data_IF_311702342278
#
_entry.id   IF_311702342278
#
_cell.length_a   1.000
_cell.length_b   1.000
_cell.length_c   1.000
_cell.angle_alpha   90.00
_cell.angle_beta   90.00
_cell.angle_gamma   90.00
#
_symmetry.space_group_name_H-M   'P 1'
#
loop_
_entity.id
_entity.type
_entity.pdbx_description
1 polymer ?
#
# COMPACT_ATOMS: atom_id res chain seq x y z
N UNK A 1 16.18 12.80 -20.85
CA UNK A 1 16.06 11.50 -21.74
C UNK A 1 14.40 11.44 -21.97
N UNK A 2 13.81 10.89 -22.69
CA UNK A 2 12.07 10.78 -23.14
C UNK A 2 12.52 9.53 -22.81
N UNK A 3 11.16 9.23 -21.88
CA UNK A 3 10.50 8.31 -20.66
C UNK A 3 9.58 7.33 -22.11
N UNK A 4 10.29 6.27 -22.21
CA UNK A 4 9.29 5.18 -23.64
C UNK A 4 8.08 5.23 -22.89
N UNK A 5 7.09 4.93 -24.50
CA UNK A 5 6.09 4.82 -24.08
C UNK A 5 5.39 3.73 -23.02
N UNK A 6 3.71 3.98 -22.79
CA UNK A 6 3.42 3.02 -21.83
C UNK A 6 3.56 1.16 -21.91
N UNK A 7 3.71 0.38 -22.03
CA UNK A 7 3.66 -0.66 -22.83
C UNK A 7 2.23 -1.68 -21.99
N UNK A 8 1.07 -1.72 -22.78
CA UNK A 8 -0.19 -2.41 -22.57
C UNK A 8 -0.31 -3.72 -22.89
N UNK A 9 0.37 -4.48 -23.02
CA UNK A 9 0.69 -5.45 -23.51
C UNK A 9 1.48 -6.11 -22.52
N UNK A 10 2.34 -5.80 -21.69
CA UNK A 10 3.21 -6.84 -20.77
C UNK A 10 2.21 -7.35 -20.01
N UNK A 11 2.47 -7.99 -19.43
CA UNK A 11 1.78 -8.56 -17.90
C UNK A 11 2.01 -9.50 -17.14
N UNK A 12 1.97 -9.40 -15.46
CA UNK A 12 2.68 -9.98 -14.41
C UNK A 12 2.72 -11.47 -14.91
N UNK A 13 3.44 -12.57 -15.17
CA UNK A 13 3.91 -13.76 -14.90
C UNK A 13 4.11 -14.72 -13.60
N UNK A 14 3.76 -15.67 -13.75
CA UNK A 14 4.30 -16.61 -12.20
C UNK A 14 5.96 -17.41 -12.87
N UNK A 15 6.81 -16.96 -12.26
CA UNK A 15 8.28 -17.79 -12.12
C UNK A 15 8.44 -18.29 -10.80
N UNK A 16 9.26 -19.28 -11.29
CA UNK A 16 9.95 -19.79 -10.18
C UNK A 16 10.82 -18.73 -8.97
N UNK A 17 11.28 -19.22 -8.00
CA UNK A 17 11.81 -18.37 -6.95
C UNK A 17 13.18 -18.29 -7.29
N UNK A 18 13.90 -16.92 -7.34
CA UNK A 18 15.07 -16.25 -8.32
C UNK A 18 16.49 -17.19 -7.61
N UNK A 19 15.93 -18.09 -6.32
CA UNK A 19 17.34 -19.28 -6.12
C UNK A 19 16.51 -20.23 -5.80
N UNK A 20 15.89 -21.19 -6.61
CA UNK A 20 15.05 -22.51 -6.69
C UNK A 20 15.39 -23.38 -6.05
N UNK A 21 16.61 -23.25 -6.06
CA UNK A 21 17.74 -24.33 -5.48
C UNK A 21 18.31 -24.03 -3.71
N UNK A 22 17.61 -23.02 -2.91
CA UNK A 22 17.82 -22.74 -1.50
C UNK A 22 17.95 -23.83 -0.80
N UNK A 23 18.52 -23.32 0.02
CA UNK A 23 18.57 -23.91 1.20
C UNK A 23 18.91 -23.55 2.68
N UNK A 24 18.43 -24.11 3.99
CA UNK A 24 18.28 -23.50 5.36
C UNK A 24 20.27 -22.81 5.42
N UNK A 25 20.42 -21.92 6.07
CA UNK A 25 21.71 -22.05 6.23
C UNK A 25 23.11 -21.27 4.97
N UNK A 26 22.16 -21.34 3.54
CA UNK A 26 22.98 -20.67 2.33
C UNK A 26 23.18 -19.24 2.40
N UNK A 27 24.29 -18.78 2.32
CA UNK A 27 24.69 -17.77 2.67
C UNK A 27 24.75 -16.91 1.03
N UNK A 28 24.20 -15.47 1.21
CA UNK A 28 23.26 -14.78 0.21
C UNK A 28 24.81 -14.98 -0.98
N UNK A 29 25.76 -14.81 -0.72
CA UNK A 29 27.46 -14.86 -1.62
C UNK A 29 27.65 -15.99 -2.18
N UNK A 30 26.38 -16.92 -2.33
CA UNK A 30 26.72 -18.32 -2.70
C UNK A 30 26.12 -18.48 -4.51
N UNK A 31 25.33 -16.94 -4.45
CA UNK A 31 24.48 -17.22 -6.02
C UNK A 31 25.83 -15.87 -6.59
N UNK A 32 25.64 -15.87 -8.00
CA UNK A 32 26.28 -14.40 -8.76
C UNK A 32 25.69 -13.38 -8.37
N UNK A 33 23.91 -13.53 -8.46
CA UNK A 33 23.00 -12.14 -8.02
C UNK A 33 23.69 -11.52 -6.50
N UNK A 34 23.90 -12.72 -5.79
CA UNK A 34 24.28 -12.48 -4.08
C UNK A 34 25.42 -12.12 -3.95
N UNK A 35 26.37 -12.36 -4.48
CA UNK A 35 27.75 -11.95 -4.68
C UNK A 35 28.06 -10.56 -5.14
N UNK A 36 27.16 -10.23 -6.49
CA UNK A 36 27.36 -8.62 -6.62
C UNK A 36 26.33 -7.80 -6.14
N UNK A 37 25.93 -8.61 -4.93
CA UNK A 37 24.48 -7.60 -4.18
C UNK A 37 25.59 -7.10 -2.54
N UNK A 38 26.82 -8.32 -2.27
CA UNK A 38 27.38 -7.84 -0.98
C UNK A 38 28.37 -7.07 -1.52
N UNK A 39 29.12 -7.57 -2.68
CA UNK A 39 30.30 -6.42 -2.94
C UNK A 39 29.82 -4.55 -3.51
N UNK A 40 28.24 -4.90 -3.50
CA UNK A 40 27.71 -3.53 -3.43
C UNK A 40 28.27 -2.65 -2.15
N UNK A 41 28.01 -3.13 -0.46
CA UNK A 41 28.28 -3.00 0.90
C UNK A 41 29.86 -1.99 0.77
N UNK A 42 30.45 -3.18 -0.23
CA UNK A 42 31.95 -2.51 -0.08
C UNK A 42 31.97 -0.63 0.06
N UNK A 43 31.06 -0.10 -0.93
CA UNK A 43 30.80 1.45 -1.02
C UNK A 43 30.35 2.29 0.10
N UNK A 44 30.42 1.12 1.23
CA UNK A 44 29.35 1.56 2.31
C UNK A 44 28.73 2.49 3.05
N UNK A 45 28.83 3.04 4.11
CA UNK A 45 27.25 3.29 4.56
C UNK A 45 26.95 4.82 4.58
N UNK A 46 25.94 5.49 4.05
CA UNK A 46 25.70 6.81 4.77
C UNK A 46 24.57 6.61 5.95
N UNK A 47 25.13 7.07 6.53
CA UNK A 47 24.03 7.00 7.72
C UNK A 47 23.26 8.44 8.17
N UNK A 48 22.12 8.36 8.20
CA UNK A 48 21.53 10.22 8.54
C UNK A 48 20.98 9.79 10.33
N UNK A 49 21.15 10.94 10.60
CA UNK A 49 20.87 11.07 12.20
C UNK A 49 19.30 11.76 12.10
N UNK A 50 18.44 11.19 12.09
CA UNK A 50 17.25 11.97 11.93
C UNK A 50 16.55 13.27 12.85
N UNK A 51 17.45 12.87 13.61
CA UNK A 51 16.87 14.57 14.84
C UNK A 51 17.76 15.48 14.00
N UNK A 52 18.86 15.34 13.20
CA UNK A 52 19.34 16.55 12.54
C UNK A 52 19.24 16.99 11.13
N UNK A 53 19.03 15.76 10.33
CA UNK A 53 18.41 15.71 9.22
C UNK A 53 17.13 16.30 8.71
N UNK A 54 17.33 17.29 7.51
CA UNK A 54 15.67 18.07 6.97
C UNK A 54 14.59 17.02 7.27
N UNK A 55 13.77 17.66 7.63
CA UNK A 55 12.33 17.00 7.27
C UNK A 55 12.21 16.56 5.77
N UNK A 56 12.62 17.37 5.30
CA UNK A 56 11.82 17.16 3.41
C UNK A 56 13.33 15.99 2.79
N UNK A 57 14.42 16.10 3.49
CA UNK A 57 14.80 15.12 2.68
C UNK A 57 14.51 13.48 3.71
N UNK A 58 14.64 13.45 5.24
CA UNK A 58 13.99 12.85 5.57
C UNK A 58 12.67 11.92 4.71
N UNK A 59 11.54 12.93 4.62
CA UNK A 59 10.76 12.61 3.51
C UNK A 59 10.96 11.56 2.13
N UNK A 60 12.06 12.55 1.83
CA UNK A 60 12.46 11.63 0.31
C UNK A 60 12.79 10.19 0.33
N UNK A 61 13.25 10.03 1.64
CA UNK A 61 14.12 8.54 2.02
C UNK A 61 13.57 7.52 2.00
N UNK A 62 12.16 8.12 3.11
CA UNK A 62 11.17 7.39 3.40
C UNK A 62 10.30 7.02 2.53
N UNK A 63 9.91 7.72 1.10
CA UNK A 63 8.82 7.02 0.21
C UNK A 63 9.78 6.83 -0.77
N UNK A 64 11.44 6.92 -0.96
CA UNK A 64 12.25 6.34 -1.84
C UNK A 64 12.22 4.72 -1.28
N UNK A 65 12.61 4.31 -0.20
CA UNK A 65 13.22 3.31 0.72
C UNK A 65 12.01 2.35 1.12
N UNK A 66 10.72 2.46 1.11
CA UNK A 66 9.72 2.06 1.21
C UNK A 66 8.94 1.67 0.64
N UNK A 67 9.00 1.00 -0.04
CA UNK A 67 8.15 0.37 -1.70
C UNK A 67 8.37 -0.72 -2.02
N UNK A 68 7.44 -1.17 -2.92
CA UNK A 68 6.37 -0.54 -3.24
C UNK A 68 5.57 -0.65 -2.63
N UNK A 69 4.94 0.89 -2.37
CA UNK A 69 3.58 1.15 -1.50
C UNK A 69 1.95 0.67 -2.18
N UNK A 70 1.11 0.10 -1.51
CA UNK A 70 -0.28 0.02 -1.74
C UNK A 70 -1.12 1.37 -1.63
N UNK A 71 -1.89 1.50 -2.33
CA UNK A 71 -2.72 2.88 -2.07
C UNK A 71 -3.96 2.74 -1.88
N UNK A 72 -5.00 2.80 -0.68
CA UNK A 72 -5.64 3.39 -0.12
C UNK A 72 -6.62 4.68 -1.13
N UNK A 73 -7.18 3.70 -1.70
CA UNK A 73 -8.43 4.97 -2.72
C UNK A 73 -9.37 5.26 -1.70
N UNK A 74 -10.01 6.36 -0.87
CA UNK A 74 -10.70 7.05 0.32
C UNK A 74 -11.68 7.71 -0.50
N UNK A 75 -13.35 6.86 -0.15
CA UNK A 75 -13.98 8.14 -0.39
C UNK A 75 -14.82 8.15 0.78
N UNK A 76 -15.49 9.33 1.31
CA UNK A 76 -15.91 10.08 2.44
C UNK A 76 -17.12 10.87 2.19
N UNK A 77 -18.02 11.65 2.88
CA UNK A 77 -18.92 12.05 3.26
C UNK A 77 -18.44 13.41 4.27
N UNK A 78 -18.51 14.81 3.78
CA UNK A 78 -18.76 15.75 4.74
C UNK A 78 -19.88 15.90 5.83
N UNK A 79 -19.92 16.38 6.61
CA UNK A 79 -21.35 16.79 7.74
C UNK A 79 -21.93 16.98 6.91
N UNK A 80 -21.77 18.33 5.76
CA UNK A 80 -22.83 18.96 5.18
C UNK A 80 -23.06 18.32 3.58
N UNK A 81 -22.55 16.55 3.51
CA UNK A 81 -22.97 16.34 2.62
C UNK A 81 -22.04 15.89 1.10
N UNK A 82 -20.89 16.82 1.26
CA UNK A 82 -20.22 16.75 0.79
C UNK A 82 -19.08 15.44 0.43
N UNK A 83 -19.12 14.82 -0.87
CA UNK A 83 -18.60 13.68 -0.97
C UNK A 83 -16.80 14.23 -1.72
N UNK A 84 -16.26 13.81 -0.53
CA UNK A 84 -14.46 13.53 -1.29
C UNK A 84 -14.23 12.43 -1.78
N UNK A 85 -12.65 12.29 -2.37
CA UNK A 85 -12.17 11.18 -2.99
C UNK A 85 -10.82 11.35 -3.08
N UNK A 86 -10.10 10.98 -2.48
CA UNK A 86 -8.69 11.17 -2.34
C UNK A 86 -7.28 9.73 -2.16
N UNK A 87 -6.61 9.81 -3.00
CA UNK A 87 -5.43 8.86 -2.66
C UNK A 87 -4.45 8.97 -1.66
N UNK A 88 -4.20 7.47 -0.69
CA UNK A 88 -3.05 7.50 0.36
C UNK A 88 -2.22 6.60 0.30
N UNK A 89 -0.87 6.61 0.22
CA UNK A 89 -0.04 5.45 -0.08
C UNK A 89 0.19 4.66 1.34
N UNK A 90 0.21 5.59 2.36
CA UNK A 90 0.51 4.86 3.61
C UNK A 90 -0.10 4.15 3.94
N UNK A 91 -1.04 2.77 3.19
CA UNK A 91 -1.25 1.83 3.34
C UNK A 91 -1.26 0.12 3.64
N UNK A 92 -1.81 -0.16 4.80
CA UNK A 92 -1.59 -1.74 4.58
C UNK A 92 -2.85 -2.53 5.26
N UNK A 93 -2.83 -3.88 5.19
CA UNK A 93 -3.40 -4.65 6.81
C UNK A 93 -2.93 -4.90 7.93
N UNK A 94 -4.09 -4.76 9.04
CA UNK A 94 -3.72 -4.95 10.12
C UNK A 94 -3.70 -6.67 10.74
N UNK A 95 -5.24 -6.87 10.24
CA UNK A 95 -5.29 -8.23 11.32
C UNK A 95 -6.44 -8.61 10.13
N UNK A 96 -6.83 -9.92 10.08
CA UNK A 96 -7.51 -10.76 9.58
C UNK A 96 -9.05 -10.73 10.83
N UNK A 97 -8.64 -11.05 12.03
CA UNK A 97 -9.75 -11.51 12.47
C UNK A 97 -9.39 -10.34 13.46
N UNK A 98 -10.73 -9.36 14.11
CA UNK A 98 -11.41 -8.84 12.96
C UNK A 98 -10.90 -8.19 12.12
N UNK A 99 -11.49 -7.94 10.45
CA UNK A 99 -10.66 -7.43 9.61
C UNK A 99 -10.80 -6.02 9.44
N UNK A 100 -8.92 -5.61 10.29
CA UNK A 100 -8.38 -3.79 10.05
C UNK A 100 -7.44 -3.77 9.24
N UNK A 101 -7.80 -2.56 8.20
CA UNK A 101 -7.04 -2.08 8.03
C UNK A 101 -6.22 -0.66 8.45
N UNK A 102 -5.16 0.04 7.83
CA UNK A 102 -4.65 1.04 8.40
C UNK A 102 -4.26 2.07 7.13
N UNK A 103 -4.38 3.42 7.42
CA UNK A 103 -3.66 4.29 6.62
C UNK A 103 -3.37 5.42 7.01
N UNK A 104 -2.53 6.23 6.88
CA UNK A 104 -2.34 7.57 7.56
C UNK A 104 -2.66 8.84 6.68
N UNK A 105 -3.03 9.82 7.09
CA UNK A 105 -3.35 10.90 6.49
C UNK A 105 -2.27 11.89 6.79
N UNK A 106 -1.64 12.63 6.18
CA UNK A 106 -0.76 13.92 6.48
C UNK A 106 -1.38 15.00 6.45
N UNK A 107 -1.28 15.88 7.76
CA UNK A 107 -1.87 17.11 7.35
C UNK A 107 -1.71 18.25 5.77
N UNK A 108 -2.83 18.63 5.63
CA UNK A 108 -2.74 19.48 4.10
C UNK A 108 -1.82 20.56 3.96
N UNK A 109 -1.45 21.03 5.32
CA UNK A 109 -0.75 22.79 5.55
C UNK A 109 -0.30 22.04 7.44
N UNK A 110 0.44 22.72 7.78
CA UNK A 110 1.02 22.92 9.33
C UNK A 110 -0.75 23.15 10.36
N UNK A 111 -1.01 22.17 11.14
CA UNK A 111 -2.49 22.96 12.13
C UNK A 111 -3.60 22.56 11.02
N UNK A 112 -3.58 22.02 9.55
CA UNK A 112 -4.57 21.86 8.87
C UNK A 112 -5.01 20.07 8.33
N UNK A 113 -6.07 19.69 8.75
CA UNK A 113 -6.41 17.90 8.52
C UNK A 113 -6.49 17.98 7.43
N UNK A 114 -6.50 16.92 6.80
CA UNK A 114 -7.21 16.84 5.01
C UNK A 114 -8.77 16.58 5.62
N UNK A 115 -9.80 17.07 4.78
CA UNK A 115 -10.97 16.86 4.90
C UNK A 115 -11.57 15.26 4.94
N UNK A 116 -10.24 14.22 4.20
CA UNK A 116 -10.99 12.77 4.83
C UNK A 116 -10.72 12.88 6.59
N UNK A 117 -9.45 13.12 6.84
CA UNK A 117 -9.41 13.15 8.28
C UNK A 117 -10.44 13.52 9.00
N UNK A 118 -11.11 14.72 8.82
CA UNK A 118 -12.12 15.94 9.48
C UNK A 118 -13.76 14.61 9.26
N UNK A 119 -13.70 14.15 7.82
CA UNK A 119 -15.02 13.04 7.46
C UNK A 119 -15.04 12.13 8.32
N UNK A 120 -13.50 11.32 8.29
CA UNK A 120 -13.60 9.88 8.96
C UNK A 120 -14.37 9.84 10.69
N UNK A 121 -14.26 11.33 11.03
CA UNK A 121 -14.54 11.34 12.56
C UNK A 121 -16.12 11.23 12.35
N UNK A 122 -16.93 11.88 11.35
CA UNK A 122 -18.48 12.27 11.58
C UNK A 122 -19.49 10.92 11.44
N UNK A 123 -18.18 9.51 11.45
CA UNK A 123 -19.30 8.25 11.57
C UNK A 123 -20.37 7.64 10.72
N UNK A 124 -20.22 8.37 9.48
CA UNK A 124 -20.90 8.21 8.00
C UNK A 124 -20.59 6.73 7.37
N UNK A 125 -19.27 5.96 8.15
CA UNK A 125 -18.63 5.22 7.47
C UNK A 125 -17.73 5.69 6.56
N UNK A 126 -17.15 4.80 5.34
CA UNK A 126 -16.23 5.40 4.47
C UNK A 126 -15.75 4.07 3.39
N UNK A 127 -15.11 4.50 2.05
CA UNK A 127 -14.84 3.67 1.11
C UNK A 127 -13.54 3.17 1.35
N UNK A 128 -12.82 2.29 0.88
CA UNK A 128 -11.32 2.17 0.70
C UNK A 128 -11.38 1.38 -0.73
N UNK A 129 -10.71 1.54 -1.51
CA UNK A 129 -10.68 1.33 -2.90
C UNK A 129 -9.20 0.98 -3.33
N UNK A 130 -9.05 -0.11 -4.42
CA UNK A 130 -7.86 -0.29 -4.76
C UNK A 130 -7.96 0.35 -5.89
N UNK A 131 -6.41 1.24 -6.89
CA UNK A 131 -6.62 1.78 -7.77
C UNK A 131 -5.91 0.49 -8.97
N UNK A 132 -6.48 0.31 -10.17
CA UNK A 132 -5.62 -0.90 -11.30
C UNK A 132 -5.69 0.37 -12.33
N UNK A 133 -4.43 -0.38 -13.33
CA UNK A 133 -3.95 0.29 -14.55
C UNK A 133 -4.81 0.79 -15.21
N UNK A 134 -6.07 0.89 -15.25
CA UNK A 134 -6.96 1.46 -15.88
C UNK A 134 -7.02 2.75 -15.78
N UNK A 135 -7.27 3.14 -14.76
CA UNK A 135 -7.94 4.66 -14.35
C UNK A 135 -6.91 4.55 -12.81
N UNK A 136 -5.26 4.50 -13.54
CA UNK A 136 -5.04 5.38 -12.23
C UNK A 136 -4.66 7.20 -12.43
N UNK A 137 -4.48 7.55 -13.70
CA UNK A 137 -4.45 8.64 -14.16
C UNK A 137 -5.76 9.52 -13.55
N UNK A 138 -6.96 8.88 -13.55
CA UNK A 138 -8.73 9.35 -12.72
C UNK A 138 -8.44 9.36 -11.45
N UNK A 139 -7.56 8.40 -10.76
CA UNK A 139 -7.46 8.14 -9.59
C UNK A 139 -6.33 9.67 -8.99
N UNK A 140 -5.21 9.58 -9.78
CA UNK A 140 -4.37 10.62 -10.01
C UNK A 140 -4.70 12.21 -9.51
N UNK A 141 -5.52 12.25 -10.99
CA UNK A 141 -6.57 13.69 -10.64
C UNK A 141 -6.91 14.33 -9.13
N UNK A 142 -7.52 13.29 -8.38
CA UNK A 142 -7.87 13.48 -7.07
C UNK A 142 -7.05 13.79 -6.12
N UNK A 143 -5.65 13.63 -6.87
CA UNK A 143 -4.62 13.93 -5.34
C UNK A 143 -4.32 15.69 -5.36
N UNK A 144 -5.45 16.42 -6.14
CA UNK A 144 -5.05 18.11 -6.28
C UNK A 144 -5.03 18.63 -5.06
N UNK A 145 -4.53 19.49 -4.36
CA UNK A 145 -4.86 20.51 -3.11
C UNK A 145 -5.92 21.44 -3.64
N UNK A 146 -7.87 20.76 -3.61
CA UNK A 146 -8.77 21.28 -3.93
C UNK A 146 -9.34 22.00 -2.74
N UNK A 147 -10.06 22.97 -2.37
CA UNK A 147 -10.64 23.88 -1.75
C UNK A 147 -11.85 22.57 -1.35
N UNK A 148 -11.91 22.60 0.04
CA UNK A 148 -12.77 21.70 1.31
C UNK A 148 -14.37 21.71 0.57
N UNK A 149 -14.76 22.50 -0.34
CA UNK A 149 -15.97 22.67 -0.90
C UNK A 149 -16.37 22.41 -2.29
N UNK A 150 -15.14 21.83 -2.79
CA UNK A 150 -15.14 20.66 -3.70
C UNK A 150 -15.28 19.29 -4.07
N UNK A 151 -15.85 18.65 -4.79
CA UNK A 151 -16.15 17.38 -5.09
C UNK A 151 -15.32 16.44 -5.87
N UNK A 152 -14.44 16.23 -5.69
CA UNK A 152 -13.46 15.46 -6.54
C UNK A 152 -13.48 14.06 -7.25
N UNK A 153 -14.92 14.06 -7.23
CA UNK A 153 -15.51 12.86 -7.86
C UNK A 153 -15.64 13.21 -9.46
N UNK A 154 -16.25 14.57 -9.16
CA UNK A 154 -16.26 15.09 -10.66
C UNK A 154 -15.27 15.68 -11.44
N UNK A 155 -14.07 15.53 -10.83
CA UNK A 155 -12.91 15.77 -11.29
C UNK A 155 -12.30 14.81 -11.99
N UNK A 156 -12.58 13.23 -11.37
CA UNK A 156 -11.96 12.17 -11.91
C UNK A 156 -12.86 11.32 -13.08
N UNK A 157 -13.91 12.14 -13.39
CA UNK A 157 -14.33 10.99 -14.18
C UNK A 157 -14.81 9.76 -13.62
N UNK A 158 -14.79 9.17 -12.60
CA UNK A 158 -15.01 7.69 -12.42
C UNK A 158 -16.50 7.81 -11.41
N UNK A 159 -17.26 6.49 -11.58
CA UNK A 159 -18.50 6.16 -11.26
C UNK A 159 -18.70 6.11 -10.06
N UNK A 160 -19.59 6.82 -9.36
CA UNK A 160 -20.12 6.46 -8.11
C UNK A 160 -21.19 5.48 -8.23
N UNK A 161 -20.74 4.18 -6.95
CA UNK A 161 -21.58 2.81 -6.71
C UNK A 161 -21.64 2.82 -5.78
N UNK A 162 -23.07 2.23 -5.03
CA UNK A 162 -23.69 2.27 -4.08
C UNK A 162 -23.36 1.18 -3.29
N UNK A 163 -23.13 1.59 -1.95
CA UNK A 163 -22.45 0.59 -1.19
C UNK A 163 -23.93 -0.12 -0.19
N UNK A 164 -23.83 -1.82 0.75
CA UNK A 164 -24.21 -2.29 1.25
C UNK A 164 -24.50 -1.50 2.28
N UNK A 165 -23.57 -0.78 3.07
CA UNK A 165 -23.97 -0.36 4.84
C UNK A 165 -23.70 1.27 4.71
N UNK A 166 -22.12 1.51 4.10
CA UNK A 166 -21.85 2.96 4.03
C UNK A 166 -22.63 3.32 3.29
N UNK A 167 -22.76 5.03 3.36
CA UNK A 167 -23.27 6.02 2.91
C UNK A 167 -22.03 6.70 1.81
N UNK A 168 -21.08 6.59 2.04
CA UNK A 168 -19.93 6.85 0.89
C UNK A 168 -20.29 5.93 -0.12
N UNK A 169 -20.03 6.27 -1.18
CA UNK A 169 -19.83 5.53 -2.57
C UNK A 169 -18.60 5.01 -2.64
N UNK A 170 -18.27 3.83 -3.19
CA UNK A 170 -17.15 3.11 -3.62
C UNK A 170 -16.97 3.33 -5.63
N UNK A 171 -15.82 3.21 -5.64
CA UNK A 171 -15.52 3.26 -7.17
C UNK A 171 -16.08 2.10 -7.86
N UNK A 172 -16.67 2.16 -8.61
CA UNK A 172 -17.39 1.08 -9.51
C UNK A 172 -15.88 0.43 -10.95
N UNK A 173 -14.96 1.12 -11.36
CA UNK A 173 -14.21 0.75 -11.95
C UNK A 173 -13.11 -0.24 -11.12
N UNK A 174 -13.33 -0.02 -9.69
CA UNK A 174 -12.15 -0.83 -8.46
C UNK A 174 -12.84 -1.97 -8.95
N UNK A 175 -11.62 -3.04 -8.77
CA UNK A 175 -12.37 -4.50 -9.15
C UNK A 175 -11.84 -5.15 -7.35
N UNK A 176 -11.38 -4.05 -6.19
CA UNK A 176 -11.17 -4.97 -4.89
C UNK A 176 -11.90 -3.32 -3.96
N UNK A 177 -12.84 -2.99 -3.85
CA UNK A 177 -13.30 -1.73 -2.59
C UNK A 177 -14.10 -2.66 -1.34
N UNK A 178 -13.92 -1.70 -0.13
CA UNK A 178 -13.65 -2.01 1.20
C UNK A 178 -14.90 -1.13 1.66
N UNK A 179 -15.74 -1.74 2.16
CA UNK A 179 -16.52 -0.80 3.27
C UNK A 179 -16.02 -0.59 4.57
N UNK A 180 -15.81 0.99 5.49
CA UNK A 180 -15.31 0.44 6.19
C UNK A 180 -16.09 1.62 7.60
N UNK A 181 -15.78 0.81 8.90
CA UNK A 181 -16.06 1.84 9.74
C UNK A 181 -14.80 2.45 10.44
N UNK A 182 -14.55 3.55 11.26
CA UNK A 182 -13.32 3.86 11.78
C UNK A 182 -13.44 3.06 12.97
N UNK A 183 -12.37 2.29 13.25
CA UNK A 183 -12.30 1.79 14.53
C UNK A 183 -11.94 2.30 15.77
N UNK A 184 -10.21 3.14 14.78
CA UNK A 184 -9.53 3.95 15.70
C UNK A 184 -8.79 4.88 14.55
N UNK A 185 -8.86 6.31 15.84
CA UNK A 185 -7.71 7.49 14.85
C UNK A 185 -6.91 7.30 16.17
N UNK A 186 -5.40 7.33 15.62
CA UNK A 186 -4.54 7.96 16.53
C UNK A 186 -3.57 8.93 15.87
N UNK A 187 -3.49 10.02 16.45
CA UNK A 187 -3.07 11.63 15.78
C UNK A 187 -1.47 11.37 16.16
N UNK A 188 -0.82 11.75 15.66
CA UNK A 188 0.87 11.59 15.64
C UNK A 188 1.16 13.17 15.99
N UNK A 189 1.97 13.38 16.70
CA UNK A 189 2.40 14.71 17.02
C UNK A 189 3.97 14.72 17.34
N UNK A 190 4.86 15.68 16.61
CA UNK A 190 5.70 15.77 16.89
C UNK A 190 6.29 16.19 18.22
N UNK A 191 7.47 15.35 19.08
CA UNK A 191 7.86 15.41 20.00
C UNK A 191 8.13 16.44 20.73
N UNK A 192 8.97 16.84 19.91
CA UNK A 192 9.57 18.56 20.39
C UNK A 192 8.61 19.65 19.85
N UNK A 193 8.24 19.54 19.21
CA UNK A 193 7.63 20.89 18.00
C UNK A 193 6.34 20.93 19.19
N UNK A 194 5.29 20.13 19.21
CA UNK A 194 4.02 19.48 19.74
C UNK A 194 2.86 19.42 18.41
N UNK A 195 3.56 19.72 17.19
CA UNK A 195 2.91 20.14 15.95
C UNK A 195 2.82 19.05 15.75
N UNK A 196 1.24 18.78 15.13
CA UNK A 196 0.48 17.61 14.80
C UNK A 196 1.00 17.11 13.10
N UNK A 197 1.24 15.87 12.71
CA UNK A 197 2.21 15.78 11.77
C UNK A 197 0.81 14.59 10.98
N UNK A 198 0.42 13.31 11.31
CA UNK A 198 -0.61 12.91 10.74
C UNK A 198 -1.22 12.27 11.32
N UNK A 199 -2.78 11.75 11.12
CA UNK A 199 -3.28 10.98 12.19
C UNK A 199 -3.37 9.37 11.34
N UNK A 200 -3.48 8.38 11.99
CA UNK A 200 -3.32 7.30 12.13
C UNK A 200 -4.39 6.83 11.58
N UNK A 201 -5.35 6.02 10.94
CA UNK A 201 -6.89 5.95 10.95
C UNK A 201 -6.51 4.40 10.91
N UNK A 202 -6.74 3.08 11.89
CA UNK A 202 -7.33 2.15 11.85
C UNK A 202 -9.27 1.81 11.22
N UNK A 203 -9.11 0.92 10.22
CA UNK A 203 -10.36 0.66 9.81
C UNK A 203 -11.00 -0.65 10.08
N UNK A 204 -12.44 -0.72 10.24
CA UNK A 204 -12.68 -2.15 10.66
C UNK A 204 -13.66 -2.09 9.20
N UNK A 205 -13.41 -3.15 8.46
CA UNK A 205 -13.74 -3.48 7.32
C UNK A 205 -15.01 -4.06 8.00
N UNK A 206 -16.23 -3.98 7.30
CA UNK A 206 -17.67 -4.82 7.17
C UNK A 206 -17.32 -5.20 5.85
N UNK A 207 -17.66 -4.87 4.80
CA UNK A 207 -18.07 -5.44 3.26
C UNK A 207 -16.42 -5.43 2.69
N UNK A 208 -16.22 -6.55 1.62
CA UNK A 208 -15.65 -6.36 0.83
C UNK A 208 -16.25 -6.67 -0.68
N UNK A 209 -15.79 -5.50 -1.68
CA UNK A 209 -16.63 -5.87 -3.02
C UNK A 209 -15.53 -6.35 -4.12
N UNK A 210 -15.82 -7.76 -4.08
CA UNK A 210 -14.38 -8.24 -5.48
C UNK A 210 -15.54 -8.68 -7.07
N UNK A 211 -15.02 -7.37 -7.72
CA UNK A 211 -15.32 -8.13 -9.51
C UNK A 211 -15.20 -9.78 -9.69
N UNK A 212 -16.17 -10.28 -9.85
CA UNK A 212 -15.60 -11.92 -10.01
C UNK A 212 -15.26 -12.35 -11.49
N UNK A 213 -14.59 -11.43 -12.09
CA UNK A 213 -13.82 -11.56 -13.85
C UNK A 213 -12.57 -11.45 -12.91
N UNK A 214 -12.24 -11.01 -11.54
CA UNK A 214 -10.56 -10.86 -10.95
C UNK A 214 -10.82 -12.21 -10.27
N UNK A 215 -11.45 -12.69 -9.59
CA UNK A 215 -11.00 -14.08 -9.02
C UNK A 215 -10.77 -15.28 -10.00
N UNK A 216 -10.04 -16.33 -9.00
CA UNK A 216 -9.49 -17.49 -10.14
C UNK A 216 -10.75 -18.31 -9.14
N UNK A 217 -10.80 -19.68 -9.46
CA UNK A 217 -11.71 -20.36 -9.58
C UNK A 217 -11.67 -21.18 -7.96
N UNK A 218 -10.60 -20.84 -7.33
CA UNK A 218 -10.01 -20.94 -5.93
C UNK A 218 -10.90 -19.93 -5.11
N UNK A 219 -11.38 -18.67 -5.54
CA UNK A 219 -12.04 -17.22 -4.63
C UNK A 219 -10.74 -16.59 -4.44
N UNK A 220 -9.74 -16.91 -4.88
CA UNK A 220 -8.56 -15.99 -4.20
C UNK A 220 -8.43 -15.00 -5.84
N UNK A 221 -7.88 -13.48 -5.43
CA UNK A 221 -7.38 -12.71 -6.42
C UNK A 221 -6.20 -13.17 -7.42
N UNK A 222 -6.77 -13.00 -8.83
CA UNK A 222 -5.82 -13.33 -9.71
C UNK A 222 -5.18 -11.80 -10.06
N UNK A 223 -4.42 -11.97 -9.83
CA UNK A 223 -2.89 -10.56 -9.71
C UNK A 223 -3.08 -10.04 -11.37
N UNK A 224 -3.07 -10.81 -12.52
CA UNK A 224 -3.19 -10.90 -14.08
C UNK A 224 -4.07 -9.52 -14.14
N UNK A 225 -5.39 -10.17 -13.67
CA UNK A 225 -6.12 -9.57 -13.77
C UNK A 225 -6.64 -8.67 -13.08
N UNK A 226 -5.96 -8.30 -11.96
CA UNK A 226 -6.60 -7.13 -10.81
C UNK A 226 -5.93 -5.91 -10.90
N UNK A 227 -4.88 -6.13 -11.66
CA UNK A 227 -3.58 -4.91 -11.95
C UNK A 227 -3.79 -3.93 -10.98
N UNK A 228 -3.38 -4.21 -10.14
CA UNK A 228 -3.07 -2.88 -8.97
C UNK A 228 -2.06 -2.24 -9.01
N UNK A 229 -2.08 -1.00 -9.09
CA UNK A 229 -0.91 -0.22 -9.09
C UNK A 229 -0.21 0.44 -7.45
N UNK A 230 1.44 0.13 -7.45
CA UNK A 230 1.98 1.08 -6.44
C UNK A 230 2.32 2.13 -6.24
N UNK A 231 2.32 3.16 -5.48
CA UNK A 231 3.28 4.07 -5.39
C UNK A 231 4.48 4.19 -5.02
N UNK A 232 5.73 4.72 -5.63
CA UNK A 232 7.41 4.34 -5.27
C UNK A 232 7.48 5.87 -5.08
N UNK A 233 8.93 5.81 -4.72
CA UNK A 233 9.55 6.81 -4.56
C UNK A 233 8.65 8.33 -5.45
N UNK A 234 9.54 9.55 -5.15
CA UNK A 234 8.80 10.87 -5.82
C UNK A 234 7.61 10.78 -6.60
N UNK A 235 7.11 11.05 -7.75
CA UNK A 235 6.05 10.97 -8.58
C UNK A 235 5.61 9.43 -9.04
N UNK A 236 6.52 8.55 -8.66
CA UNK A 236 6.76 7.46 -10.26
C UNK A 236 5.41 6.36 -9.21
N UNK A 237 4.76 5.64 -9.99
CA UNK A 237 4.07 4.79 -10.32
C UNK A 237 4.38 3.36 -11.02
N UNK A 238 4.13 2.33 -9.88
CA UNK A 238 4.80 0.88 -10.81
C UNK A 238 3.27 -0.37 -11.13
N UNK A 239 3.58 -0.89 -11.80
CA UNK A 239 2.42 -2.39 -11.77
C UNK A 239 3.11 -3.03 -10.93
N UNK A 240 2.41 -4.04 -11.14
CA UNK A 240 2.92 -5.39 -10.26
C UNK A 240 3.82 -5.40 -11.38
N UNK A 241 5.00 -6.29 -11.41
CA UNK A 241 5.64 -7.25 -11.88
C UNK A 241 5.90 -8.47 -11.70
N UNK A 242 6.40 -9.35 -11.84
CA UNK A 242 6.41 -11.03 -12.33
C UNK A 242 6.75 -11.13 -10.53
N UNK A 243 5.62 -12.36 -10.53
CA UNK A 243 5.83 -13.12 -9.30
C UNK A 243 6.39 -14.13 -9.03
N UNK A 244 7.43 -14.54 -8.01
CA UNK A 244 7.35 -15.56 -8.04
C UNK A 244 6.83 -16.60 -6.66
N UNK A 245 6.40 -18.13 -6.58
CA UNK A 245 6.48 -18.55 -5.63
C UNK A 245 6.94 -19.11 -4.61
N UNK A 246 7.21 -18.52 -3.28
CA UNK A 246 7.89 -19.49 -2.03
C UNK A 246 6.73 -19.65 -1.30
N UNK A 247 7.11 -21.34 -0.90
CA UNK A 247 5.73 -21.72 0.24
C UNK A 247 6.54 -21.48 1.26
N UNK A 248 5.56 -20.84 2.09
CA UNK A 248 5.80 -20.33 3.96
C UNK A 248 6.55 -22.08 4.54
N UNK A 249 7.65 -21.94 4.86
CA UNK A 249 8.40 -22.53 5.79
C UNK A 249 7.21 -22.91 6.94
N UNK A 250 6.98 -24.24 7.76
CA UNK A 250 6.86 -24.57 8.52
C UNK A 250 7.58 -25.13 9.72
N UNK A 251 7.73 -25.08 10.36
CA UNK A 251 8.89 -25.95 11.60
C UNK A 251 8.44 -27.34 11.84
N UNK A 252 7.05 -27.73 11.61
CA UNK A 252 6.80 -29.35 11.41
C UNK A 252 7.32 -29.99 10.68
N UNK A 253 7.15 -29.31 9.16
CA UNK A 253 7.56 -29.91 7.67
C UNK A 253 9.14 -29.98 7.95
N UNK A 254 9.70 -28.99 8.12
CA UNK A 254 11.09 -28.65 7.77
C UNK A 254 12.48 -28.75 9.16
N UNK A 255 11.73 -29.36 10.05
CA UNK A 255 12.66 -29.30 11.14
C UNK A 255 13.81 -30.34 11.02
N UNK A 256 13.61 -31.73 10.11
CA UNK A 256 14.72 -32.47 9.84
C UNK A 256 15.82 -31.86 8.54
N UNK A 257 15.14 -30.99 7.47
CA UNK A 257 15.90 -30.11 6.87
C UNK A 257 17.00 -29.05 7.25
N UNK A 258 16.30 -28.10 8.16
CA UNK A 258 16.93 -27.22 9.37
C UNK A 258 18.14 -27.81 10.06
N UNK A 259 18.08 -28.81 10.64
CA UNK A 259 18.73 -29.61 11.43
C UNK A 259 20.24 -30.15 10.73
N UNK A 260 19.79 -31.01 9.20
CA UNK A 260 20.51 -31.41 8.59
C UNK A 260 21.54 -30.08 7.73
N UNK A 261 21.04 -28.92 7.57
CA UNK A 261 21.87 -27.94 7.14
C UNK A 261 22.46 -26.99 8.39
N UNK A 262 22.10 -27.27 9.17
CA UNK A 262 22.33 -26.35 10.24
C UNK A 262 23.92 -27.44 11.00
N UNK A 263 23.39 -28.67 11.18
CA UNK A 263 24.39 -29.28 11.58
C UNK A 263 23.87 -29.93 13.26
N UNK A 264 24.13 -31.04 13.93
CA UNK A 264 24.34 -31.78 15.33
C UNK A 264 24.48 -30.62 16.60
N UNK A 265 24.97 -29.20 15.84
CA UNK A 265 25.53 -28.25 16.88
C UNK A 265 24.25 -27.07 17.07
N UNK A 266 23.26 -27.15 15.99
CA UNK A 266 22.30 -25.89 16.27
C UNK A 266 21.50 -26.07 17.96
N UNK A 267 22.07 -26.32 19.29
CA UNK A 267 21.32 -25.96 20.22
C UNK A 267 20.11 -25.01 20.02
N UNK A 268 18.91 -25.00 20.04
CA UNK A 268 18.04 -24.48 20.37
C UNK A 268 18.02 -23.67 22.18
#
# INVERSE_FOLDING_TARGET
MSIPPFDSTTYSTYTQSPNPSWTYGQRVDTTPAGKDWVAGESAGWKVYNTAETDKVDLYKLLISGIVPRPIAFVSTISEDGIENLAPFSWFNTVTNNPPIISFACNDSAPGRLKDTTTNLKNSQGFTVNIISEPFVENANATAIDAPPSFDEWSLSGLTKEKCVQTKASRVKESAFSMECELYKSIDITHPVTGEHSSTLILAHVKYIHVRKDVLTERGVIDLTKFKPVARLGDISYARVGDAYRIARPTWAQDEGKIREALGTQASL
#
